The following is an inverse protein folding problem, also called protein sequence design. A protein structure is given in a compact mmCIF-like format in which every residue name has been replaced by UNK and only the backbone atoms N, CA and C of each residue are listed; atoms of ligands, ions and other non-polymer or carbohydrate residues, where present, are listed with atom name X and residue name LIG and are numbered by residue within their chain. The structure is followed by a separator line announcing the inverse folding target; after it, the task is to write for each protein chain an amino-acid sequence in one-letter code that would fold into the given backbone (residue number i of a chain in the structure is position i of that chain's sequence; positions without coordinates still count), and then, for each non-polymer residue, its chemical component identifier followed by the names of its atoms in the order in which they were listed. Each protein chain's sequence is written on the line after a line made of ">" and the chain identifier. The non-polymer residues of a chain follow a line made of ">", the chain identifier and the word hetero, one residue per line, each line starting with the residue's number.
data_IF_798938599356
#
_entry.id   IF_798938599356
#
_cell.length_a   1.000
_cell.length_b   1.000
_cell.length_c   1.000
_cell.angle_alpha   90.00
_cell.angle_beta   90.00
_cell.angle_gamma   90.00
#
_symmetry.space_group_name_H-M   'P 1'
#
loop_
_entity.id
_entity.type
_entity.pdbx_description
1 polymer ?
#
# COMPACT_ATOMS: atom_id res chain seq x y z
N UNK A 1 -6.97 3.44 -0.90
CA UNK A 1 -5.96 2.40 -1.43
C UNK A 1 -5.88 1.78 -0.06
N UNK A 2 -5.20 1.99 0.88
CA UNK A 2 -5.27 1.49 2.18
C UNK A 2 -6.23 2.20 3.29
N UNK A 3 -6.83 1.76 4.15
CA UNK A 3 -7.31 2.34 5.15
C UNK A 3 -8.19 1.73 6.19
N UNK A 4 -8.78 2.24 7.26
CA UNK A 4 -9.44 1.73 8.54
C UNK A 4 -10.71 1.29 8.27
N UNK A 5 -11.17 0.57 8.65
CA UNK A 5 -12.94 0.34 8.31
C UNK A 5 -13.53 0.98 9.76
N UNK A 6 -14.52 0.83 10.15
CA UNK A 6 -15.45 1.22 11.56
C UNK A 6 -15.05 -0.14 12.83
N UNK A 7 -15.01 -1.20 11.58
CA UNK A 7 -14.66 -2.04 13.12
C UNK A 7 -13.42 -2.10 13.35
N UNK A 8 -12.44 -1.94 12.23
CA UNK A 8 -11.17 -1.57 12.42
C UNK A 8 -10.54 -1.07 13.78
N UNK A 9 -11.33 1.09 13.79
CA UNK A 9 -11.53 1.58 14.42
C UNK A 9 -11.72 1.43 15.79
N UNK A 10 -12.81 0.53 16.01
CA UNK A 10 -13.11 0.32 17.44
C UNK A 10 -12.53 -0.51 18.17
N UNK A 11 -12.14 -1.80 17.12
CA UNK A 11 -11.17 -2.87 18.09
C UNK A 11 -9.56 -2.51 18.13
N UNK A 12 -8.99 -1.32 17.21
CA UNK A 12 -7.71 -1.42 16.96
C UNK A 12 -7.38 0.10 17.63
N UNK A 13 -8.30 1.00 17.11
CA UNK A 13 -7.82 2.51 17.46
C UNK A 13 -6.84 2.86 18.35
N UNK A 14 -6.49 2.42 20.01
CA UNK A 14 -5.52 2.56 20.75
C UNK A 14 -3.87 1.65 20.28
N UNK A 15 -4.15 0.79 19.48
CA UNK A 15 -3.16 0.08 19.54
C UNK A 15 -2.07 0.63 18.16
N UNK A 16 -2.87 0.40 17.13
CA UNK A 16 -2.70 0.70 15.72
C UNK A 16 -2.73 2.11 15.15
N UNK A 17 -2.96 3.18 16.23
CA UNK A 17 -2.44 4.50 15.66
C UNK A 17 -1.38 4.87 15.46
N UNK A 18 -1.25 5.21 14.04
CA UNK A 18 -0.25 5.61 13.26
C UNK A 18 0.03 4.69 12.16
N UNK A 19 -0.67 3.65 11.85
CA UNK A 19 -0.64 2.77 10.81
C UNK A 19 -1.67 3.49 9.91
N UNK A 20 -1.56 3.22 8.64
CA UNK A 20 -1.96 3.55 7.32
C UNK A 20 -3.55 2.82 7.20
N UNK A 21 -4.02 1.74 7.66
CA UNK A 21 -4.68 0.39 7.75
C UNK A 21 -4.50 -0.46 6.69
N UNK A 22 -5.52 -1.27 6.26
CA UNK A 22 -5.35 -2.77 5.41
C UNK A 22 -5.87 -2.13 3.92
N UNK A 23 -5.51 -3.17 3.26
CA UNK A 23 -5.94 -3.05 2.16
C UNK A 23 -6.95 -3.09 1.78
N UNK A 24 -8.04 -1.79 1.01
CA UNK A 24 -9.25 -2.20 0.65
C UNK A 24 -9.85 -3.11 -0.20
N UNK A 25 -11.49 -3.75 -0.07
CA UNK A 25 -11.10 -5.04 -1.33
C UNK A 25 -10.78 -4.81 -2.56
N UNK A 26 -10.36 -5.76 -3.48
CA UNK A 26 -9.77 -5.06 -4.57
C UNK A 26 -8.07 -4.43 -4.70
N UNK A 27 -7.85 -4.41 -3.85
CA UNK A 27 -6.18 -3.44 -4.13
C UNK A 27 -5.42 -4.98 -3.56
N UNK A 28 -4.44 -4.74 -3.58
CA UNK A 28 -3.45 -6.20 -3.69
C UNK A 28 -2.20 -4.86 -2.96
N UNK A 29 -1.74 -5.22 -1.93
CA UNK A 29 -0.37 -4.59 -1.60
C UNK A 29 0.73 -5.50 -0.69
N UNK A 30 2.17 -5.44 -0.92
CA UNK A 30 3.06 -6.16 -1.02
C UNK A 30 4.51 -5.05 -0.64
N UNK A 31 5.24 -5.69 0.49
CA UNK A 31 5.96 -5.04 0.43
C UNK A 31 7.30 -5.73 -0.15
N UNK A 32 8.32 -5.22 -1.15
CA UNK A 32 8.78 -6.07 -2.15
C UNK A 32 10.73 -5.03 -1.75
N UNK A 33 11.67 -5.35 -1.34
CA UNK A 33 12.82 -4.83 -1.29
C UNK A 33 12.69 -3.80 0.15
N UNK A 34 11.81 -3.83 1.01
CA UNK A 34 11.36 -2.91 2.02
C UNK A 34 10.66 -1.52 1.82
N UNK A 35 10.07 -1.60 0.22
CA UNK A 35 9.32 -0.60 -1.01
C UNK A 35 7.98 -1.44 -0.61
N UNK A 36 7.19 -0.53 -0.76
CA UNK A 36 5.37 -0.50 -0.30
C UNK A 36 5.43 -0.73 -1.91
N UNK A 37 4.49 -1.71 -2.46
CA UNK A 37 3.97 -1.64 -4.21
C UNK A 37 2.62 -2.10 -3.94
N UNK A 38 1.88 -1.62 -4.75
CA UNK A 38 0.10 -1.38 -4.59
C UNK A 38 -0.06 -1.85 -5.69
N UNK A 39 -1.24 -2.74 -5.81
CA UNK A 39 -1.94 -2.98 -7.49
C UNK A 39 -3.24 -2.84 -7.62
N UNK A 40 -3.85 -2.52 -8.45
CA UNK A 40 -5.31 -1.78 -8.45
C UNK A 40 -5.85 -2.74 -9.76
N UNK A 41 -6.97 -2.64 -10.25
CA UNK A 41 -7.31 -2.79 -11.52
C UNK A 41 -7.01 -1.91 -12.53
N UNK A 42 -6.86 -0.48 -12.01
CA UNK A 42 -6.45 0.77 -12.95
C UNK A 42 -4.93 0.35 -13.21
N UNK A 43 -4.16 -0.06 -12.37
CA UNK A 43 -2.44 -0.06 -12.52
C UNK A 43 -2.66 -1.82 -13.80
N UNK A 44 -2.65 -2.53 -13.06
CA UNK A 44 -3.25 -4.05 -13.67
C UNK A 44 -3.55 -3.62 -14.73
N UNK A 45 -4.93 -2.55 -15.72
CA UNK A 45 -4.93 -2.65 -16.75
C UNK A 45 -4.15 -1.17 -17.41
N UNK A 46 -3.05 -0.80 -16.54
CA UNK A 46 -2.45 0.04 -17.36
C UNK A 46 -2.99 1.26 -17.54
N UNK A 47 -3.74 1.48 -17.23
CA UNK A 47 -4.93 2.93 -17.66
C UNK A 47 -4.43 3.91 -15.75
N UNK A 48 -3.21 4.11 -16.00
CA UNK A 48 -2.28 5.69 -15.07
C UNK A 48 -2.43 6.58 -16.27
N UNK A 49 -1.68 7.58 -15.53
CA UNK A 49 -1.03 8.64 -15.95
C UNK A 49 -0.15 8.01 -16.56
N UNK A 50 0.71 8.31 -17.96
CA UNK A 50 1.85 7.70 -18.39
C UNK A 50 3.14 8.58 -18.04
N UNK A 51 2.57 9.66 -17.37
CA UNK A 51 4.20 10.34 -16.71
C UNK A 51 4.56 9.00 -15.24
N UNK A 52 3.99 8.18 -14.70
CA UNK A 52 4.47 7.28 -13.90
C UNK A 52 4.26 5.94 -14.82
N UNK A 53 4.78 5.46 -15.56
CA UNK A 53 4.98 4.33 -16.59
C UNK A 53 6.38 3.57 -15.96
N UNK A 54 7.03 4.59 -15.90
CA UNK A 54 8.52 4.05 -15.08
C UNK A 54 8.39 3.62 -13.85
N UNK A 55 7.30 3.92 -12.84
CA UNK A 55 7.23 3.42 -11.73
C UNK A 55 6.24 2.20 -11.84
N UNK A 56 5.45 1.62 -12.93
CA UNK A 56 4.78 0.82 -13.62
C UNK A 56 5.44 -0.65 -14.08
N UNK A 57 5.44 -1.46 -13.15
CA UNK A 57 6.10 -2.98 -13.16
C UNK A 57 5.17 -3.64 -14.82
N UNK A 58 5.85 -4.97 -15.24
CA UNK A 58 5.09 -5.39 -16.11
C UNK A 58 3.87 -6.19 -16.04
N UNK A 59 3.63 -6.22 -14.84
CA UNK A 59 2.49 -7.44 -13.87
C UNK A 59 2.04 -6.37 -13.48
N UNK A 60 1.90 -5.04 -13.47
CA UNK A 60 0.83 -3.95 -12.99
C UNK A 60 0.67 -3.68 -11.62
N UNK A 61 2.07 -3.72 -10.63
CA UNK A 61 2.37 -3.81 -9.51
C UNK A 61 3.09 -1.63 -9.87
N UNK A 62 2.74 -1.19 -8.82
CA UNK A 62 2.81 0.51 -9.16
C UNK A 62 4.03 0.69 -7.94
N UNK A 63 5.35 1.25 -8.04
CA UNK A 63 6.12 1.31 -6.48
C UNK A 63 6.06 2.78 -6.52
N UNK A 64 5.51 2.63 -5.48
CA UNK A 64 4.76 3.41 -4.33
C UNK A 64 6.23 4.65 -3.69
N UNK A 65 7.50 4.19 -4.16
CA UNK A 65 8.47 4.87 -3.49
C UNK A 65 8.25 5.05 -1.65
N UNK A 66 7.70 4.46 -1.02
CA UNK A 66 7.52 4.76 0.02
C UNK A 66 8.37 3.00 0.63
N UNK A 67 8.38 3.65 2.20
CA UNK A 67 9.48 2.57 3.02
C UNK A 67 8.17 1.58 3.80
N UNK A 68 7.90 0.72 3.96
CA UNK A 68 6.60 0.08 5.16
C UNK A 68 6.90 -1.26 5.06
N UNK A 69 5.83 -1.84 6.05
CA UNK A 69 5.61 -3.47 6.52
C UNK A 69 4.61 -3.60 6.74
N UNK A 70 4.09 -4.67 6.74
CA UNK A 70 2.49 -5.46 7.86
C UNK A 70 3.03 -5.85 9.26
N UNK A 71 1.96 -5.35 10.19
CA UNK A 71 2.16 -5.91 11.12
C UNK A 71 1.27 -7.66 11.27
N UNK A 72 1.09 -8.41 12.29
CA UNK A 72 1.06 -9.17 12.19
C UNK A 72 -0.84 -9.62 12.04
N UNK A 73 -1.24 -8.32 12.34
CA UNK A 73 -2.79 -7.83 12.04
C UNK A 73 -3.26 -7.39 10.82
N UNK A 74 -2.38 -7.55 10.20
CA UNK A 74 -2.25 -6.79 8.31
C UNK A 74 -2.21 -5.68 8.89
N UNK A 75 -1.74 -4.62 9.14
CA UNK A 75 -1.57 -3.20 9.44
C UNK A 75 -0.72 -2.66 8.45
N UNK A 76 -0.70 -1.67 7.62
CA UNK A 76 0.34 -1.23 6.94
C UNK A 76 1.20 0.05 7.68
N UNK A 77 2.43 0.02 7.79
CA UNK A 77 2.83 1.02 8.44
C UNK A 77 3.86 1.51 7.64
N UNK A 78 4.13 2.50 7.44
CA UNK A 78 5.07 3.34 6.75
C UNK A 78 6.28 3.96 7.94
N UNK A 79 7.60 3.64 7.14
CA UNK A 79 8.74 3.91 7.63
C UNK A 79 9.45 5.31 7.22
N UNK A 80 9.14 5.82 6.21
CA UNK A 80 9.45 7.24 5.08
C UNK A 80 9.34 6.96 3.70
N UNK A 81 9.98 7.81 2.99
CA UNK A 81 10.43 7.71 1.75
C UNK A 81 11.66 7.09 1.39
N UNK A 82 11.74 6.01 0.20
CA UNK A 82 12.90 5.11 0.15
C UNK A 82 13.95 6.35 -0.85
N UNK A 83 14.77 6.69 -0.39
CA UNK A 83 16.07 7.30 -0.74
C UNK A 83 16.60 6.63 -2.01
N UNK A 84 16.28 6.95 -3.17
CA UNK A 84 17.31 6.70 -4.15
C UNK A 84 18.03 7.87 -4.30
#
# INVERSE_FOLDING_TARGET
>A
MVGWSAADAREWGETKLGSVGRPLPGIDVMIADDEVLVRTPTTKARKIDPAFWDRLTADGWFRTGDLGWFDDDGFLWLDGECRT
#
